data_IF_575992579888
#
_entry.id   IF_575992579888
#
_cell.length_a   1.000
_cell.length_b   1.000
_cell.length_c   1.000
_cell.angle_alpha   90.00
_cell.angle_beta   90.00
_cell.angle_gamma   90.00
#
_symmetry.space_group_name_H-M   'P 1'
#
loop_
_entity.id
_entity.type
_entity.pdbx_description
1 polymer ?
#
# COMPACT_ATOMS: atom_id res chain seq x y z
N UNK A 1 -2.52 -0.86 -8.19
CA UNK A 1 -2.49 -2.14 -7.38
C UNK A 1 -2.04 -2.92 -7.70
N UNK A 2 -2.18 -4.07 -8.87
CA UNK A 2 -1.01 -4.74 -9.13
C UNK A 2 0.72 -4.21 -8.61
N UNK A 3 0.97 -3.33 -8.85
CA UNK A 3 2.24 -2.67 -8.72
C UNK A 3 3.08 -2.66 -7.13
N UNK A 4 1.95 -2.65 -6.22
CA UNK A 4 1.86 -2.37 -4.92
C UNK A 4 2.95 -3.32 -4.18
N UNK A 5 4.34 -2.83 -3.49
CA UNK A 5 4.87 -4.58 -3.16
C UNK A 5 4.38 -4.87 -1.67
N UNK A 6 4.58 -6.11 -1.34
CA UNK A 6 4.40 -6.60 -0.47
C UNK A 6 5.78 -6.40 0.23
N UNK A 7 5.53 -5.62 1.62
CA UNK A 7 7.15 -5.51 2.58
C UNK A 7 6.96 -6.61 3.50
N UNK A 8 7.99 -7.62 3.50
CA UNK A 8 8.81 -8.78 3.96
C UNK A 8 8.09 -9.51 4.22
N UNK A 9 7.41 -10.07 2.49
CA UNK A 9 6.49 -11.11 2.23
C UNK A 9 4.84 -11.08 2.97
N UNK A 10 4.85 -9.58 3.22
CA UNK A 10 3.41 -9.75 4.22
C UNK A 10 3.41 -9.29 5.58
N UNK A 11 4.44 -9.54 5.98
CA UNK A 11 4.69 -9.18 7.54
C UNK A 11 4.52 -7.60 7.85
N UNK A 12 5.54 -7.13 6.86
CA UNK A 12 5.33 -5.44 6.90
C UNK A 12 3.60 -4.96 6.38
N UNK A 13 4.13 -3.23 6.67
CA UNK A 13 2.79 -2.78 6.01
C UNK A 13 4.21 -1.15 5.27
N UNK A 14 3.45 -1.39 3.94
CA UNK A 14 3.04 0.20 3.08
C UNK A 14 2.33 1.04 3.45
N UNK A 15 2.26 1.83 3.73
CA UNK A 15 1.09 3.36 3.61
C UNK A 15 1.73 4.12 2.34
N UNK A 16 0.40 4.21 1.42
CA UNK A 16 0.21 5.25 0.48
C UNK A 16 -0.80 6.03 0.47
N UNK A 17 0.10 7.14 -0.57
CA UNK A 17 -1.11 8.50 -0.50
C UNK A 17 -1.94 7.98 -1.84
N UNK A 18 -2.83 7.83 -1.69
CA UNK A 18 -3.57 7.68 -2.94
C UNK A 18 -4.91 8.95 -3.47
N UNK A 19 -5.61 8.85 -4.40
CA UNK A 19 -6.46 9.34 -4.94
C UNK A 19 -7.60 9.80 -3.86
N UNK A 20 -8.22 8.29 -3.04
CA UNK A 20 -8.81 8.91 -1.88
C UNK A 20 -8.86 8.50 -0.40
N UNK A 21 -7.49 9.51 -0.25
CA UNK A 21 -6.38 9.23 1.05
C UNK A 21 -5.39 8.35 1.22
N UNK A 22 -4.92 8.63 2.29
CA UNK A 22 -4.01 7.91 2.63
C UNK A 22 -4.53 6.40 3.48
N UNK A 23 -3.52 5.37 2.82
CA UNK A 23 -4.41 3.91 3.24
C UNK A 23 -3.00 3.06 3.42
N UNK A 24 -3.76 1.71 3.51
CA UNK A 24 -2.24 0.13 3.51
C UNK A 24 -2.27 0.44 2.55
N UNK A 25 -0.98 -0.66 2.20
CA UNK A 25 -1.19 -1.71 0.63
C UNK A 25 -2.09 -2.41 0.94
N UNK A 26 -2.27 -3.07 1.72
CA UNK A 26 -4.36 -3.98 1.80
C UNK A 26 -4.99 -3.61 1.45
N UNK A 27 -5.49 -2.40 2.09
CA UNK A 27 -6.73 -1.29 2.10
C UNK A 27 -6.72 -1.30 0.03
N UNK A 28 -5.70 -0.85 -0.52
CA UNK A 28 -5.35 -0.03 -2.06
C UNK A 28 -5.11 -1.71 -2.74
N UNK A 29 -4.99 -2.51 -2.19
CA UNK A 29 -5.08 -3.57 -3.43
C UNK A 29 -6.53 -4.12 -3.29
N UNK A 30 -7.28 -4.26 -1.60
CA UNK A 30 -8.68 -4.78 -2.01
C UNK A 30 -9.45 -3.73 -2.44
N UNK A 31 -9.43 -2.30 -2.84
CA UNK A 31 -10.44 -1.24 -3.45
C UNK A 31 -9.75 -1.32 -4.80
N UNK A 32 -8.93 -2.30 -5.39
CA UNK A 32 -7.98 -2.04 -7.01
C UNK A 32 -7.44 -0.51 -6.78
N UNK A 33 -6.72 0.13 -6.13
CA UNK A 33 -6.23 1.83 -6.40
C UNK A 33 -4.94 1.38 -6.33
N UNK A 34 -4.22 2.56 -6.70
CA UNK A 34 -3.11 2.32 -6.78
C UNK A 34 -2.13 3.96 -6.12
N UNK A 35 -1.35 3.86 -5.76
CA UNK A 35 -0.94 4.84 -5.25
C UNK A 35 0.71 5.86 -5.43
N UNK A 36 1.18 6.03 -4.78
CA UNK A 36 2.60 6.68 -4.57
C UNK A 36 2.70 5.80 -2.95
N UNK A 37 3.92 5.60 -2.88
CA UNK A 37 4.25 4.60 -1.12
C UNK A 37 4.86 5.90 -0.52
N UNK A 38 4.57 6.27 0.60
CA UNK A 38 5.06 7.12 1.30
C UNK A 38 6.56 6.91 2.28
N UNK A 39 5.77 5.37 2.81
CA UNK A 39 7.46 4.60 3.91
C UNK A 39 6.81 3.47 4.05
N UNK A 40 7.48 2.40 4.69
CA UNK A 40 7.50 0.94 4.87
C UNK A 40 7.56 1.50 6.51
N UNK A 41 6.63 0.28 7.15
CA UNK A 41 7.01 -0.20 8.74
C UNK A 41 7.41 -1.33 8.73
N UNK A 42 8.11 -2.01 9.59
CA UNK A 42 8.53 -3.32 9.84
C UNK A 42 8.73 -3.52 11.18
#
# INVERSE_FOLDING_TARGET
YQGIPKVLGGMGIAILSTSRGIMTDREARLNRIGGEVLCYIW
#
